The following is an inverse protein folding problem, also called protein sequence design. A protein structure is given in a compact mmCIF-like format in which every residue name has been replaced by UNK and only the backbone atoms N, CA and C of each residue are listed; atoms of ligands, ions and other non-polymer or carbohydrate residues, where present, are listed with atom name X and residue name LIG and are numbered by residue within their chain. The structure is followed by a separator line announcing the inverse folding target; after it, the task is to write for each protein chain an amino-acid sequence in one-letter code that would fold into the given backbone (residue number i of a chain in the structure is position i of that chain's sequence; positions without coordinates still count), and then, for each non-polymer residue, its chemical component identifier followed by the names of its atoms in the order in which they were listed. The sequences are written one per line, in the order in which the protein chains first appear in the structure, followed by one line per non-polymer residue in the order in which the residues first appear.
data_IF_000420664533
#
_entry.id   IF_000420664533
#
_cell.length_a   1.000
_cell.length_b   1.000
_cell.length_c   1.000
_cell.angle_alpha   90.00
_cell.angle_beta   90.00
_cell.angle_gamma   90.00
#
_symmetry.space_group_name_H-M   'P 1'
#
loop_
_entity.id
_entity.type
_entity.pdbx_description
1 polymer ?
#
# COMPACT_ATOMS: atom_id res chain seq x y z
N UNK A 1 13.08 -17.24 -6.17
CA UNK A 1 12.37 -15.58 -7.02
C UNK A 1 11.22 -15.63 -7.63
N UNK A 2 10.72 -16.59 -8.12
CA UNK A 2 9.45 -16.97 -8.71
C UNK A 2 8.41 -16.67 -7.08
N UNK A 3 7.96 -16.74 -6.35
CA UNK A 3 7.73 -16.18 -5.31
C UNK A 3 6.99 -14.70 -4.95
N UNK A 4 8.59 -14.56 -4.82
CA UNK A 4 8.70 -13.26 -4.76
C UNK A 4 8.14 -12.10 -5.64
N UNK A 5 8.47 -12.46 -7.04
CA UNK A 5 8.05 -12.20 -8.53
C UNK A 5 6.29 -11.87 -8.25
N UNK A 6 5.58 -13.42 -7.69
CA UNK A 6 4.39 -13.60 -7.36
C UNK A 6 4.06 -12.21 -6.48
N UNK A 7 4.39 -12.12 -5.03
CA UNK A 7 4.27 -11.28 -4.32
C UNK A 7 4.38 -10.13 -4.53
N UNK A 8 5.04 -9.54 -5.27
CA UNK A 8 4.96 -8.10 -6.41
C UNK A 8 4.18 -7.62 -6.72
N UNK A 9 3.24 -8.44 -7.79
CA UNK A 9 2.50 -8.79 -9.07
C UNK A 9 1.09 -8.39 -7.83
N UNK A 10 1.15 -9.60 -6.97
CA UNK A 10 -0.62 -9.11 -6.41
C UNK A 10 -0.61 -7.97 -6.10
N UNK A 11 0.66 -7.17 -5.91
CA UNK A 11 -0.34 -5.41 -5.14
C UNK A 11 -1.12 -5.11 -6.27
N UNK A 12 -0.82 -5.23 -7.33
CA UNK A 12 -1.57 -3.81 -9.02
C UNK A 12 -2.89 -3.90 -8.54
N UNK A 13 -3.91 -4.57 -7.85
CA UNK A 13 -5.03 -4.34 -7.53
C UNK A 13 -5.39 -2.49 -6.65
N UNK A 14 -4.23 -2.96 -5.44
CA UNK A 14 -3.89 -1.52 -4.62
C UNK A 14 -3.08 -0.89 -5.04
N UNK A 15 -2.26 -0.74 -5.58
CA UNK A 15 -1.36 0.34 -6.43
C UNK A 15 -2.07 0.99 -7.69
N UNK A 16 -2.94 0.05 -8.39
CA UNK A 16 -4.30 0.93 -9.06
C UNK A 16 -4.99 2.04 -8.60
N UNK A 17 -5.98 1.00 -7.29
CA UNK A 17 -6.63 1.65 -6.28
C UNK A 17 -6.46 3.10 -5.85
N UNK A 18 -4.76 3.01 -5.54
CA UNK A 18 -3.50 4.23 -5.10
C UNK A 18 -3.78 4.99 -6.03
N UNK A 19 -3.57 4.82 -6.95
CA UNK A 19 -3.21 5.75 -8.09
C UNK A 19 -4.89 6.52 -8.67
N UNK A 20 -5.45 5.52 -9.04
CA UNK A 20 -6.87 5.98 -8.52
C UNK A 20 -7.67 6.78 -8.00
N UNK A 21 -7.56 6.92 -6.60
CA UNK A 21 -7.84 7.60 -5.10
C UNK A 21 -7.24 9.04 -5.32
N UNK A 22 -5.95 9.12 -6.12
CA UNK A 22 -4.82 9.95 -5.61
C UNK A 22 -5.80 11.28 -7.24
N UNK A 23 -5.96 10.67 -8.17
CA UNK A 23 -6.49 11.45 -9.35
C UNK A 23 -8.21 11.67 -8.35
N UNK A 24 -8.79 11.36 -8.23
CA UNK A 24 -10.25 11.30 -7.36
C UNK A 24 -10.07 12.32 -6.60
N UNK A 25 -9.32 12.51 -5.80
CA UNK A 25 -8.96 13.59 -4.49
C UNK A 25 -8.15 14.73 -5.43
N UNK A 26 -7.12 14.34 -5.82
CA UNK A 26 -5.97 15.86 -5.86
C UNK A 26 -6.12 15.85 -7.80
N UNK A 27 -6.61 15.15 -8.47
CA UNK A 27 -6.89 15.40 -9.79
C UNK A 27 -5.40 15.11 -10.40
N UNK A 28 -4.54 14.18 -9.72
CA UNK A 28 -3.22 13.76 -10.19
C UNK A 28 -4.13 12.96 -12.01
N UNK A 29 -2.70 13.41 -12.78
CA UNK A 29 -2.94 12.38 -14.33
C UNK A 29 -2.97 10.45 -14.31
N UNK A 30 -4.14 10.45 -14.51
CA UNK A 30 -4.67 9.06 -14.63
C UNK A 30 -5.01 8.21 -15.52
N UNK A 31 -4.93 7.01 -16.16
CA UNK A 31 -5.32 6.47 -17.10
C UNK A 31 -5.50 4.76 -16.65
N UNK A 32 -6.97 4.58 -17.26
CA UNK A 32 -7.00 2.77 -17.11
C UNK A 32 -6.36 2.11 -17.76
N UNK A 33 -5.71 2.79 -19.07
CA UNK A 33 -5.14 1.48 -19.61
C UNK A 33 -3.79 0.56 -19.56
N UNK A 34 -2.84 1.30 -18.58
CA UNK A 34 -2.24 0.21 -17.84
C UNK A 34 -2.25 -1.36 -17.67
N UNK A 35 -3.43 -1.05 -16.42
CA UNK A 35 -4.25 -1.93 -15.80
C UNK A 35 -4.98 -2.84 -16.47
N UNK A 36 -6.00 -2.23 -17.32
CA UNK A 36 -6.64 -3.04 -18.48
C UNK A 36 -5.49 -3.63 -19.54
N UNK A 37 -4.16 -3.42 -20.04
CA UNK A 37 -3.52 -4.16 -20.56
C UNK A 37 -3.00 -5.76 -19.84
N UNK A 38 -3.48 -5.38 -18.15
CA UNK A 38 -2.90 -6.79 -17.58
C UNK A 38 -4.02 -7.58 -16.92
N UNK A 39 -5.08 -7.40 -16.94
CA UNK A 39 -6.10 -7.88 -16.64
C UNK A 39 -6.50 -9.26 -16.86
N UNK A 40 -6.46 -9.55 -18.17
CA UNK A 40 -6.69 -11.51 -18.63
C UNK A 40 -5.06 -11.75 -18.19
N UNK A 41 -3.93 -11.39 -18.18
CA UNK A 41 -2.80 -12.09 -17.64
C UNK A 41 -2.35 -12.29 -16.54
N UNK A 42 -3.14 -11.57 -15.41
CA UNK A 42 -3.26 -11.30 -13.82
C UNK A 42 -4.11 -12.59 -13.65
N UNK A 43 -5.67 -12.59 -14.12
CA UNK A 43 -6.35 -13.31 -13.81
C UNK A 43 -5.97 -15.18 -14.15
N UNK A 44 -4.78 -15.16 -15.12
CA UNK A 44 -4.07 -16.52 -15.33
C UNK A 44 -3.17 -16.30 -14.47
N UNK A 45 -2.56 -15.80 -13.67
CA UNK A 45 -1.24 -15.89 -12.66
C UNK A 45 -1.69 -15.79 -11.63
N UNK A 46 -3.02 -15.98 -11.23
CA UNK A 46 -4.26 -16.14 -10.07
C UNK A 46 -4.16 -17.62 -9.76
N UNK A 47 -4.82 -17.80 -10.92
CA UNK A 47 -5.12 -19.30 -10.96
C UNK A 47 -4.06 -20.17 -11.01
N UNK A 48 -2.72 -19.59 -11.94
CA UNK A 48 -1.74 -20.24 -11.62
C UNK A 48 -0.54 -20.44 -10.77
N UNK A 49 -1.45 -19.60 -9.14
CA UNK A 49 -0.43 -19.50 -7.98
C UNK A 49 0.14 -20.72 -7.55
N UNK A 50 -0.63 -21.76 -7.61
CA UNK A 50 0.23 -22.89 -7.04
C UNK A 50 1.56 -23.49 -8.03
N UNK A 51 1.06 -23.38 -9.74
CA UNK A 51 2.24 -23.72 -9.97
C UNK A 51 3.30 -22.78 -10.43
N UNK A 52 3.10 -21.26 -10.21
CA UNK A 52 4.43 -20.06 -9.71
C UNK A 52 5.07 -20.65 -8.81
N UNK A 53 4.66 -21.27 -7.55
CA UNK A 53 4.94 -21.51 -6.24
C UNK A 53 5.95 -22.74 -5.80
N UNK A 54 5.60 -23.45 -6.81
CA UNK A 54 6.41 -25.20 -7.59
C UNK A 54 7.36 -24.87 -8.24
N UNK A 55 7.39 -23.49 -9.18
CA UNK A 55 8.12 -23.67 -10.40
C UNK A 55 8.23 -23.84 -10.98
N UNK A 56 6.75 -25.20 -11.67
CA UNK A 56 6.21 -25.62 -12.58
C UNK A 56 6.30 -24.62 -14.13
N UNK A 57 6.51 -24.92 -15.23
CA UNK A 57 7.11 -24.70 -16.51
C UNK A 57 6.03 -23.63 -17.28
N UNK A 58 4.73 -23.71 -16.99
CA UNK A 58 2.97 -23.03 -17.47
C UNK A 58 3.15 -21.92 -16.26
N UNK A 59 3.45 -21.95 -15.21
CA UNK A 59 3.35 -21.03 -13.88
C UNK A 59 4.37 -20.16 -13.96
N UNK A 60 5.86 -20.84 -14.49
CA UNK A 60 6.84 -19.62 -14.34
C UNK A 60 6.51 -19.39 -15.93
N UNK A 61 5.98 -19.16 -17.20
CA UNK A 61 5.19 -18.82 -18.52
C UNK A 61 4.58 -17.56 -18.07
N UNK A 62 3.58 -17.99 -17.17
CA UNK A 62 2.49 -16.69 -17.27
C UNK A 62 3.40 -15.93 -16.02
N UNK A 63 3.62 -16.53 -15.12
CA UNK A 63 4.52 -15.38 -14.23
C UNK A 63 5.37 -14.16 -14.85
N UNK A 64 6.05 -15.00 -16.02
CA UNK A 64 7.24 -13.88 -17.01
C UNK A 64 6.19 -13.18 -17.70
N UNK A 65 5.36 -13.32 -18.14
CA UNK A 65 4.13 -12.66 -19.01
C UNK A 65 3.71 -11.53 -17.87
N UNK A 66 3.15 -11.62 -17.03
CA UNK A 66 2.88 -10.48 -16.22
C UNK A 66 3.79 -9.93 -15.67
N UNK A 67 5.25 -10.35 -15.15
CA UNK A 67 6.41 -9.29 -15.29
C UNK A 67 6.60 -8.55 -16.37
N UNK A 68 6.98 -9.14 -17.27
CA UNK A 68 6.86 -7.97 -18.86
C UNK A 68 5.71 -7.24 -19.19
N UNK A 69 4.40 -7.63 -18.55
CA UNK A 69 3.39 -6.46 -18.67
C UNK A 69 3.44 -5.64 -18.28
N UNK A 70 3.73 -5.84 -16.71
CA UNK A 70 4.04 -4.84 -16.06
C UNK A 70 4.84 -3.78 -15.92
N UNK A 71 6.13 -4.15 -16.30
CA UNK A 71 7.17 -3.09 -17.06
C UNK A 71 6.62 -2.25 -17.96
N UNK A 72 5.89 -2.54 -18.80
CA UNK A 72 5.17 -1.87 -19.86
C UNK A 72 4.02 -1.19 -19.76
N UNK A 73 3.34 -1.24 -18.57
CA UNK A 73 2.34 -0.50 -17.79
C UNK A 73 2.74 0.71 -17.30
N UNK A 74 3.91 0.42 -16.79
CA UNK A 74 5.33 1.24 -16.13
C UNK A 74 5.20 2.45 -16.99
N UNK A 75 6.16 1.95 -18.43
CA UNK A 75 6.18 2.68 -19.59
C UNK A 75 4.85 3.83 -20.24
N UNK A 76 3.73 2.98 -19.94
CA UNK A 76 2.72 3.50 -20.79
C UNK A 76 2.14 4.54 -19.94
N UNK A 77 2.37 4.38 -18.63
CA UNK A 77 2.02 5.56 -17.65
C UNK A 77 2.76 6.73 -17.00
N UNK A 78 4.24 6.30 -17.84
CA UNK A 78 4.83 7.19 -17.62
C UNK A 78 5.63 7.87 -15.91
N UNK A 79 5.27 6.52 -15.10
CA UNK A 79 5.49 6.38 -13.84
C UNK A 79 5.47 4.87 -13.19
N UNK A 80 5.75 4.85 -11.96
CA UNK A 80 5.36 3.48 -11.09
C UNK A 80 4.05 3.31 -10.46
N UNK A 81 3.27 4.36 -10.48
CA UNK A 81 2.12 4.51 -10.02
C UNK A 81 1.02 3.28 -10.29
N UNK A 82 0.82 2.74 -11.59
CA UNK A 82 -0.34 1.19 -11.93
C UNK A 82 0.71 -0.08 -11.05
N UNK A 83 2.14 0.38 -10.96
CA UNK A 83 2.59 -0.74 -10.46
C UNK A 83 2.98 -0.58 -8.62
N UNK A 84 3.28 0.44 -8.20
CA UNK A 84 3.41 0.80 -6.83
C UNK A 84 2.36 1.94 -5.76
N UNK A 85 1.65 1.34 -5.06
CA UNK A 85 1.12 2.13 -4.21
C UNK A 85 1.49 2.07 -2.83
N UNK A 86 0.88 1.96 -1.95
CA UNK A 86 1.11 2.22 -0.46
C UNK A 86 1.69 0.93 0.23
N UNK A 87 1.19 0.00 -0.57
CA UNK A 87 2.11 -1.83 -0.03
C UNK A 87 3.50 -1.80 -0.59
N UNK A 88 4.01 -0.64 -1.63
CA UNK A 88 5.48 -0.64 -1.75
C UNK A 88 6.22 0.34 -0.79
N UNK A 89 5.35 1.14 -0.47
CA UNK A 89 5.95 2.01 0.44
C UNK A 89 6.37 1.46 1.60
N UNK A 90 5.55 0.19 2.37
CA UNK A 90 6.00 -0.36 3.17
C UNK A 90 7.16 -1.28 3.21
N UNK A 91 7.47 -1.86 1.66
CA UNK A 91 8.00 -1.94 1.03
C UNK A 91 9.59 -1.32 1.28
N UNK A 92 9.45 -0.32 0.70
CA UNK A 92 10.55 0.67 0.64
C UNK A 92 10.79 1.04 2.07
N UNK A 93 10.20 1.16 3.03
CA UNK A 93 10.65 1.28 4.67
C UNK A 93 11.67 0.80 5.19
N UNK A 94 11.13 -0.73 5.01
CA UNK A 94 11.50 -1.57 5.47
C UNK A 94 12.94 -1.82 5.05
N UNK A 95 13.45 -1.49 3.59
CA UNK A 95 14.46 -1.85 3.19
C UNK A 95 15.28 -0.22 3.44
N UNK A 96 14.85 0.32 3.35
CA UNK A 96 15.63 1.84 3.92
C UNK A 96 16.15 1.57 5.38
N UNK A 97 15.20 1.13 6.18
CA UNK A 97 15.46 1.31 7.39
C UNK A 97 16.58 0.20 7.75
N UNK A 98 16.55 -1.16 7.16
CA UNK A 98 17.65 -2.06 7.23
C UNK A 98 19.38 -1.16 7.11
N UNK A 99 18.81 -0.90 5.40
CA UNK A 99 20.05 -0.31 4.83
C UNK A 99 20.61 0.13 5.43
N UNK A 100 19.89 1.99 6.04
CA UNK A 100 20.48 2.64 7.17
C UNK A 100 21.15 2.36 8.20
N UNK A 101 20.44 1.10 8.38
CA UNK A 101 21.11 0.99 9.74
C UNK A 101 21.93 -0.37 9.88
N UNK A 102 22.57 -0.77 8.84
CA UNK A 102 23.76 -1.61 8.18
C UNK A 102 23.27 -2.88 8.22
N UNK A 103 21.91 -3.90 8.51
CA UNK A 103 21.31 -4.80 8.59
C UNK A 103 21.01 -5.34 7.39
N UNK A 104 20.93 -6.96 7.51
CA UNK A 104 20.18 -7.52 6.63
C UNK A 104 19.26 -7.25 5.88
N UNK A 105 18.25 -7.17 4.80
CA UNK A 105 17.21 -7.18 4.00
C UNK A 105 16.38 -8.23 4.82
N UNK A 106 14.77 -7.96 5.33
CA UNK A 106 13.91 -8.47 5.76
C UNK A 106 13.86 -9.57 5.07
N UNK A 107 13.49 -9.32 3.21
CA UNK A 107 13.42 -10.30 2.22
C UNK A 107 14.24 -10.03 1.10
N UNK A 108 13.32 -10.77 -0.33
CA UNK A 108 13.29 -10.38 -1.48
C UNK A 108 12.29 -9.12 -1.62
N UNK A 109 12.02 -8.30 -2.28
CA UNK A 109 11.60 -7.18 -2.67
C UNK A 109 10.33 -7.37 -2.75
N UNK A 110 9.75 -8.46 -3.71
CA UNK A 110 8.45 -8.78 -3.79
C UNK A 110 7.99 -9.82 -2.75
N UNK A 111 8.98 -10.65 -2.11
CA UNK A 111 8.35 -11.05 -0.43
C UNK A 111 7.80 -10.14 0.10
N UNK A 112 8.34 -9.07 0.67
CA UNK A 112 8.02 -7.97 1.29
C UNK A 112 6.23 -7.25 0.81
N UNK A 113 6.34 -7.21 -0.55
CA UNK A 113 5.56 -6.26 -1.37
C UNK A 113 4.02 -7.45 -1.05
N UNK A 114 4.65 -8.50 -1.03
CA UNK A 114 3.33 -10.11 -1.01
C UNK A 114 2.38 -9.42 0.34
N UNK A 115 3.47 -9.41 1.61
CA UNK A 115 2.70 -9.20 2.68
C UNK A 115 2.28 -7.43 2.77
N UNK A 116 3.07 -6.98 2.10
CA UNK A 116 2.23 -5.23 2.69
C UNK A 116 1.07 -5.53 1.67
N UNK A 117 1.00 -5.99 0.73
CA UNK A 117 -0.31 -5.90 -0.32
C UNK A 117 -1.70 -6.79 1.05
N UNK A 118 -1.24 -7.61 1.41
CA UNK A 118 -2.17 -8.05 2.18
C UNK A 118 -2.91 -7.20 3.13
N UNK A 119 -1.98 -6.25 4.04
CA UNK A 119 -1.95 -5.52 5.35
C UNK A 119 -3.11 -4.63 4.36
N UNK A 120 -2.32 -3.54 3.39
CA UNK A 120 -3.23 -2.67 2.53
C UNK A 120 -4.07 -3.26 1.84
N UNK A 121 -4.75 -4.41 1.65
CA UNK A 121 -6.22 -4.90 1.37
C UNK A 121 -6.75 -4.80 2.43
N UNK A 122 -6.37 -5.01 3.16
CA UNK A 122 -7.34 -4.66 4.82
C UNK A 122 -8.01 -3.73 5.09
N UNK A 123 -6.81 -2.43 4.86
CA UNK A 123 -6.99 -1.30 5.28
C UNK A 123 -7.80 -0.57 4.00
N UNK A 124 -7.85 -1.20 2.59
CA UNK A 124 -8.87 -0.85 1.78
C UNK A 124 -10.08 -1.26 2.15
N UNK A 125 -10.29 -2.11 2.48
CA UNK A 125 -12.01 -2.73 3.03
C UNK A 125 -12.49 -1.77 3.98
N UNK A 126 -11.91 -1.57 4.89
CA UNK A 126 -11.79 -0.42 5.89
C UNK A 126 -12.40 0.83 5.35
N UNK A 127 -11.51 0.80 4.35
CA UNK A 127 -11.77 2.38 4.04
C UNK A 127 -12.51 2.58 2.93
N UNK A 128 -13.34 1.34 1.80
CA UNK A 128 -14.36 1.23 1.39
C UNK A 128 -15.41 1.03 2.18
N UNK A 129 -15.59 0.79 3.62
CA UNK A 129 -16.39 0.17 4.83
C UNK A 129 -16.95 1.56 4.82
N UNK A 130 -16.32 2.69 4.19
CA UNK A 130 -17.00 4.26 5.04
C UNK A 130 -18.31 5.17 4.23
N UNK A 131 -19.45 5.02 5.12
CA UNK A 131 -20.23 6.18 4.30
C UNK A 131 -19.57 7.80 4.37
N UNK A 132 -20.39 8.59 3.66
CA UNK A 132 -19.93 10.10 3.55
C UNK A 132 -20.33 10.97 5.23
N UNK A 133 -21.03 10.38 5.76
CA UNK A 133 -21.55 10.66 7.06
C UNK A 133 -20.18 10.44 8.51
N UNK A 134 -19.40 9.45 8.13
CA UNK A 134 -18.30 9.18 8.79
C UNK A 134 -16.85 10.04 8.28
N UNK A 135 -17.36 10.95 7.68
CA UNK A 135 -16.32 11.84 7.19
C UNK A 135 -16.40 13.12 7.56
N UNK A 136 -15.13 13.87 8.59
CA UNK A 136 -15.92 14.67 9.49
C UNK A 136 -14.55 15.80 9.42
N UNK A 137 -14.28 16.97 7.67
CA UNK A 137 -13.46 17.40 7.85
C UNK A 137 -12.96 18.51 8.51
N UNK A 138 -13.55 19.27 9.29
CA UNK A 138 -13.39 20.38 10.12
C UNK A 138 -13.23 19.93 11.30
N UNK A 139 -13.16 18.45 11.97
CA UNK A 139 -12.40 17.87 13.21
C UNK A 139 -11.27 16.86 12.24
N UNK A 140 -11.44 16.59 11.45
CA UNK A 140 -10.14 16.21 10.91
C UNK A 140 -8.68 16.99 10.51
N UNK A 141 -9.43 18.41 10.13
CA UNK A 141 -8.57 19.19 9.89
C UNK A 141 -7.95 19.92 10.88
N UNK A 142 -8.59 19.71 12.03
CA UNK A 142 -7.89 20.58 13.76
C UNK A 142 -7.63 19.68 14.52
N UNK A 143 -7.39 18.79 14.05
CA UNK A 143 -6.32 17.49 14.65
C UNK A 143 -5.08 17.42 13.46
N UNK A 144 -4.96 18.03 12.42
CA UNK A 144 -4.17 17.70 11.73
C UNK A 144 -2.75 18.58 12.72
N UNK A 145 -1.49 18.16 12.61
CA UNK A 145 -0.41 18.87 13.25
C UNK A 145 -0.04 19.74 12.20
N UNK A 146 0.31 21.57 13.02
CA UNK A 146 0.88 22.50 12.10
C UNK A 146 1.81 21.92 11.12
N UNK A 147 2.59 22.34 10.06
CA UNK A 147 3.40 22.27 9.30
C UNK A 147 4.81 22.35 10.00
N UNK A 148 4.95 22.93 11.55
CA UNK A 148 6.07 22.70 12.36
C UNK A 148 6.34 21.90 13.23
N UNK A 149 5.21 20.62 12.75
CA UNK A 149 5.69 19.38 13.61
C UNK A 149 6.90 18.42 12.14
N UNK A 150 6.82 19.15 11.45
CA UNK A 150 7.49 18.64 10.39
C UNK A 150 9.38 18.27 10.69
N UNK A 151 9.22 19.31 11.45
CA UNK A 151 10.72 19.71 12.72
C UNK A 151 10.68 18.72 13.56
N UNK A 152 10.13 18.04 14.03
CA UNK A 152 9.80 16.76 15.06
C UNK A 152 9.70 15.35 14.10
N UNK A 153 9.59 15.51 12.86
CA UNK A 153 9.96 14.04 12.31
C UNK A 153 10.39 12.94 12.86
N UNK A 154 11.85 13.27 13.32
CA UNK A 154 12.92 12.89 13.50
C UNK A 154 12.53 11.75 15.12
N UNK A 155 11.33 12.28 15.57
CA UNK A 155 10.68 11.72 17.21
C UNK A 155 10.20 10.20 16.72
N UNK A 156 9.50 10.13 15.17
CA UNK A 156 7.91 9.15 14.57
C UNK A 156 9.16 8.66 14.00
N UNK A 157 10.52 8.98 13.48
CA UNK A 157 10.86 7.85 12.59
C UNK A 157 12.50 7.99 13.35
N UNK A 158 12.66 7.50 14.79
CA UNK A 158 13.32 7.42 15.89
C UNK A 158 14.74 6.46 14.69
N UNK A 159 13.98 5.55 14.43
CA UNK A 159 15.29 4.60 13.88
C UNK A 159 16.17 4.71 13.24
N UNK A 160 15.70 5.90 12.39
CA UNK A 160 16.25 6.32 11.21
C UNK A 160 17.33 7.72 11.05
N UNK A 161 18.34 7.74 10.90
CA UNK A 161 19.57 8.78 10.26
C UNK A 161 19.31 10.23 10.38
N UNK A 162 19.31 10.89 10.48
CA UNK A 162 19.11 12.42 10.27
C UNK A 162 18.84 12.73 8.88
N UNK A 163 20.36 12.22 7.69
CA UNK A 163 19.70 12.86 6.70
C UNK A 163 18.46 12.20 5.67
N UNK A 164 18.35 10.78 6.25
CA UNK A 164 17.04 10.14 5.90
C UNK A 164 16.12 10.97 6.11
N UNK A 165 15.70 11.04 7.34
CA UNK A 165 14.99 11.86 7.67
C UNK A 165 14.49 13.37 7.46
N UNK A 166 15.27 14.18 7.07
CA UNK A 166 15.65 15.08 6.03
C UNK A 166 14.79 15.36 4.76
N UNK A 167 15.15 14.20 4.40
CA UNK A 167 14.54 13.79 2.80
C UNK A 167 13.43 13.36 2.87
N UNK A 168 12.58 12.15 3.68
CA UNK A 168 11.23 12.41 4.22
C UNK A 168 10.67 13.75 4.74
N UNK A 169 11.24 14.40 5.05
CA UNK A 169 10.59 15.69 5.80
C UNK A 169 9.96 16.57 4.27
N UNK A 170 11.34 16.49 3.57
CA UNK A 170 11.31 17.62 2.06
C UNK A 170 10.23 16.47 1.50
N UNK A 171 10.03 15.44 1.16
CA UNK A 171 8.60 14.54 0.01
C UNK A 171 7.89 14.70 1.26
N UNK A 172 7.79 14.64 2.42
CA UNK A 172 5.82 15.22 2.84
C UNK A 172 5.60 16.62 3.09
N UNK A 173 6.66 17.38 3.03
CA UNK A 173 6.64 18.85 3.16
C UNK A 173 5.71 19.52 1.79
N UNK A 174 5.73 18.73 0.66
CA UNK A 174 5.35 18.60 -0.73
C UNK A 174 4.01 18.50 -1.18
N UNK A 175 3.21 17.02 -0.32
CA UNK A 175 1.98 16.80 -0.53
C UNK A 175 1.37 17.24 1.20
N UNK A 176 1.76 17.47 1.94
CA UNK A 176 1.11 17.70 3.25
C UNK A 176 -0.30 18.76 3.22
N UNK A 177 -1.26 18.79 3.19
CA UNK A 177 -2.11 19.97 3.34
C UNK A 177 -2.59 20.07 5.16
N UNK A 178 -2.97 21.31 5.39
CA UNK A 178 -2.62 21.97 7.07
C UNK A 178 -4.15 22.30 6.71
N UNK A 179 -4.81 22.93 7.90
CA UNK A 179 -5.87 23.81 8.19
C UNK A 179 -6.42 23.93 7.52
N UNK A 180 -7.62 25.04 6.69
CA UNK A 180 -8.36 25.16 5.55
C UNK A 180 -8.02 24.55 4.37
N UNK A 181 -7.12 24.11 3.75
CA UNK A 181 -6.59 23.46 2.99
C UNK A 181 -7.03 22.14 2.87
N UNK A 182 -6.61 21.45 4.21
CA UNK A 182 -6.84 20.37 4.02
C UNK A 182 -8.54 19.89 4.58
N UNK A 183 -9.11 20.75 5.51
CA UNK A 183 -10.75 20.65 5.77
C UNK A 183 -11.15 20.86 3.90
N UNK A 184 -10.75 21.81 2.81
CA UNK A 184 -11.39 21.86 2.40
C UNK A 184 -11.39 20.83 0.74
N UNK A 185 -10.05 19.93 1.02
CA UNK A 185 -9.85 18.79 -0.01
C UNK A 185 -10.85 17.41 0.93
N UNK A 186 -10.78 17.50 2.29
CA UNK A 186 -11.90 16.63 2.88
C UNK A 186 -13.45 16.91 3.03
N UNK A 187 -13.87 18.35 2.52
CA UNK A 187 -14.96 17.95 2.47
C UNK A 187 -15.79 18.18 1.02
N UNK A 188 -14.32 18.05 -0.47
CA UNK A 188 -14.44 17.68 -1.38
C UNK A 188 -14.98 16.19 -1.56
N UNK A 189 -13.92 15.57 -0.85
CA UNK A 189 -13.85 13.83 -0.88
C UNK A 189 -14.91 13.78 -0.11
N UNK A 190 -15.64 14.24 1.24
CA UNK A 190 -16.55 13.54 1.68
C UNK A 190 -18.14 13.75 0.43
N UNK A 191 -18.11 14.84 -0.17
CA UNK A 191 -19.36 15.17 -1.03
C UNK A 191 -19.24 14.43 -2.58
N UNK A 192 -17.69 14.08 -2.71
CA UNK A 192 -17.89 12.73 -4.12
C UNK A 192 -17.69 11.26 -3.53
N UNK A 193 -17.61 11.40 -2.01
CA UNK A 193 -17.73 9.79 -1.46
C UNK A 193 -18.17 8.73 -1.81
N UNK A 194 -19.48 8.61 -2.05
CA UNK A 194 -19.98 7.69 -2.71
C UNK A 194 -19.35 7.13 -3.99
N UNK A 195 -19.04 8.29 -4.86
CA UNK A 195 -18.79 8.00 -6.42
C UNK A 195 -17.04 7.61 -6.14
N UNK A 196 -16.94 7.93 -5.44
CA UNK A 196 -15.18 7.70 -5.06
C UNK A 196 -14.82 5.90 -4.85
N UNK A 197 -15.68 5.87 -3.49
CA UNK A 197 -16.05 4.47 -2.87
C UNK A 197 -16.35 3.53 -3.80
N UNK A 198 -17.62 3.56 -4.94
CA UNK A 198 -17.59 2.77 -6.12
C UNK A 198 -16.63 2.64 -6.81
N UNK A 199 -16.40 3.58 -7.68
CA UNK A 199 -14.78 3.17 -8.09
C UNK A 199 -13.48 2.42 -7.72
N UNK A 200 -13.03 2.68 -6.36
CA UNK A 200 -12.20 2.12 -5.77
C UNK A 200 -12.73 0.33 -5.74
N UNK A 201 -14.05 0.46 -4.89
CA UNK A 201 -14.37 -1.31 -4.96
C UNK A 201 -14.64 -1.96 -6.50
N UNK A 202 -14.30 -1.12 -7.71
CA UNK A 202 -14.45 -1.79 -9.09
C UNK A 202 -12.94 -2.56 -9.48
N UNK A 203 -12.13 -2.25 -8.75
CA UNK A 203 -10.70 -2.54 -8.94
C UNK A 203 -10.17 -2.75 -7.85
N UNK A 204 -10.44 -2.85 -6.35
CA UNK A 204 -10.07 -3.87 -5.22
C UNK A 204 -10.37 -5.39 -5.55
N UNK A 205 -9.65 -6.49 -5.19
CA UNK A 205 -9.39 -7.28 -4.70
C UNK A 205 -9.65 -7.36 -3.53
N UNK A 206 -10.50 -8.66 -2.49
CA UNK A 206 -10.72 -8.90 -1.62
C UNK A 206 -9.98 -9.34 -0.92
N UNK A 207 -9.13 -8.95 0.49
CA UNK A 207 -8.19 -9.59 1.04
C UNK A 207 -8.57 -10.82 1.48
N UNK A 208 -9.08 -11.81 1.84
CA UNK A 208 -8.87 -13.00 1.59
C UNK A 208 -9.11 -13.18 0.35
N UNK A 209 -9.11 -13.16 -0.58
CA UNK A 209 -8.25 -13.76 -2.03
C UNK A 209 -6.80 -13.50 -2.10
N UNK A 210 -6.58 -12.09 -1.61
CA UNK A 210 -5.17 -11.78 -2.06
C UNK A 210 -4.36 -13.41 -0.60
N UNK A 211 -4.85 -13.26 0.50
CA UNK A 211 -4.00 -14.31 1.26
C UNK A 211 -4.21 -15.82 0.88
N UNK A 212 -5.40 -16.13 0.18
CA UNK A 212 -5.11 -17.52 -0.83
C UNK A 212 -4.34 -17.71 -1.81
N UNK A 213 -4.18 -16.77 -2.61
CA UNK A 213 -3.35 -16.79 -3.67
C UNK A 213 -1.39 -16.79 -2.86
N UNK A 214 -1.35 -15.80 -2.29
CA UNK A 214 -0.07 -15.59 -1.37
C UNK A 214 0.52 -17.16 -0.56
N UNK A 215 -0.74 -17.66 0.08
CA UNK A 215 -0.63 -19.43 0.58
C UNK A 215 -0.75 -20.13 -0.32
N UNK A 216 -1.13 -20.03 -1.67
CA UNK A 216 -1.36 -20.60 -2.65
C UNK A 216 0.00 -20.75 -3.74
N UNK A 217 0.47 -19.67 -3.35
CA UNK A 217 1.97 -19.60 -4.06
C UNK A 217 2.98 -20.21 -3.06
N UNK A 218 2.73 -20.31 -1.82
CA UNK A 218 3.93 -20.73 -0.50
C UNK A 218 4.70 -19.42 -0.59
N UNK A 219 3.97 -18.21 -0.57
CA UNK A 219 4.62 -16.94 -0.07
C UNK A 219 4.39 -16.36 1.35
N UNK A 220 5.28 -15.98 2.19
CA UNK A 220 4.61 -15.57 3.54
C UNK A 220 3.72 -14.37 3.59
N UNK A 221 2.77 -14.71 4.36
CA UNK A 221 1.30 -14.29 4.00
C UNK A 221 1.47 -13.09 5.68
N UNK A 222 2.72 -12.75 6.41
CA UNK A 222 2.37 -11.59 7.80
C UNK A 222 3.69 -11.21 7.76
N UNK A 223 4.09 -9.98 8.37
CA UNK A 223 4.88 -9.74 8.73
C UNK A 223 6.43 -10.67 9.48
N UNK A 224 5.55 -11.05 10.17
CA UNK A 224 6.66 -11.88 11.36
C UNK A 224 7.28 -13.28 10.53
N UNK A 225 6.84 -13.22 9.41
CA UNK A 225 7.44 -14.60 8.91
C UNK A 225 8.74 -14.07 8.24
N UNK A 226 9.15 -12.69 7.93
CA UNK A 226 10.59 -11.88 7.51
C UNK A 226 11.23 -11.22 8.88
N UNK A 227 10.88 -11.89 9.78
CA UNK A 227 11.07 -11.27 11.23
C UNK A 227 11.53 -9.59 11.27
N UNK A 228 9.76 -8.93 11.10
CA UNK A 228 9.20 -7.99 11.24
C UNK A 228 8.08 -8.11 11.83
N UNK A 229 8.58 -7.90 13.35
CA UNK A 229 7.67 -7.87 14.73
C UNK A 229 6.25 -6.69 14.40
N UNK A 230 5.17 -6.79 15.22
CA UNK A 230 4.12 -6.27 15.03
C UNK A 230 4.00 -4.68 15.49
N UNK A 231 4.71 -4.79 16.54
CA UNK A 231 5.43 -3.43 16.49
C UNK A 231 5.95 -2.10 15.63
N UNK A 232 6.56 -2.60 14.85
CA UNK A 232 7.21 -2.35 13.74
C UNK A 232 6.19 -2.32 12.66
N UNK A 233 5.43 -3.34 12.02
CA UNK A 233 4.84 -3.29 10.68
C UNK A 233 3.84 -2.02 11.67
N UNK A 234 3.42 -1.94 12.55
CA UNK A 234 2.37 -0.85 13.00
C UNK A 234 2.68 0.33 12.84
N UNK A 235 3.93 0.77 13.18
CA UNK A 235 4.99 1.85 13.22
C UNK A 235 4.82 2.36 10.86
N UNK A 236 5.45 1.05 10.71
CA UNK A 236 5.59 1.03 9.21
C UNK A 236 4.25 1.61 8.45
N UNK A 237 3.07 1.16 9.11
CA UNK A 237 1.90 1.12 8.03
C UNK A 237 1.63 2.64 8.66
N UNK A 238 1.71 3.17 9.38
CA UNK A 238 1.48 4.75 10.00
C UNK A 238 2.40 5.97 9.40
N UNK A 239 3.65 5.07 8.91
CA UNK A 239 4.98 5.98 8.72
C UNK A 239 5.52 6.07 7.51
N UNK A 240 5.00 4.68 6.38
CA UNK A 240 5.74 4.81 5.34
C UNK A 240 5.19 5.69 4.21
N UNK A 241 4.12 5.99 4.35
CA UNK A 241 3.08 7.83 3.54
C UNK A 241 4.33 8.68 3.34
N UNK A 242 5.26 8.91 4.32
CA UNK A 242 6.20 10.08 4.26
C UNK A 242 7.31 9.78 3.21
N UNK A 243 7.66 9.53 2.49
CA UNK A 243 8.70 8.26 1.89
C UNK A 243 8.51 9.01 0.25
N UNK A 244 7.21 9.53 0.04
CA UNK A 244 7.40 9.80 -1.19
C UNK A 244 6.60 11.19 -1.40
N UNK A 245 6.42 12.13 -2.39
CA UNK A 245 5.57 13.11 -2.81
C UNK A 245 4.71 12.41 -3.70
N UNK A 246 3.69 11.40 -2.82
CA UNK A 246 2.43 10.66 -3.99
C UNK A 246 1.64 10.55 -2.20
N UNK A 247 0.42 11.19 -3.37
CA UNK A 247 -0.86 10.93 -2.29
C UNK A 247 -1.52 9.55 -2.50
N UNK A 248 -1.96 8.59 -1.77
CA UNK A 248 -1.89 7.54 -1.69
C UNK A 248 -3.29 7.25 -0.51
N UNK A 249 -4.06 6.14 -0.03
CA UNK A 249 -5.34 5.52 0.55
C UNK A 249 -4.42 6.04 2.29
N UNK A 250 -3.15 5.66 2.67
CA UNK A 250 -2.86 5.38 3.77
C UNK A 250 -2.28 7.44 3.69
N UNK A 251 -2.48 7.91 3.24
CA UNK A 251 -2.29 9.44 3.65
C UNK A 251 -3.82 9.79 3.84
N UNK A 252 -4.77 9.36 2.81
CA UNK A 252 -6.70 9.81 3.10
C UNK A 252 -6.77 9.11 4.71
N UNK A 253 -6.52 7.82 5.14
CA UNK A 253 -6.64 7.30 6.78
C UNK A 253 -6.45 8.09 7.40
N UNK A 254 -5.43 8.57 7.31
CA UNK A 254 -4.17 9.40 8.08
C UNK A 254 -4.89 10.65 8.56
N UNK A 255 -5.51 11.59 7.15
CA UNK A 255 -6.25 12.72 7.09
C UNK A 255 -7.49 12.22 7.70
N UNK A 256 -8.01 11.45 7.30
CA UNK A 256 -9.61 11.13 8.58
C UNK A 256 -8.87 10.12 9.85
N UNK A 257 -7.77 10.33 10.23
CA UNK A 257 -6.95 9.96 11.21
C UNK A 257 -7.85 8.43 12.36
N UNK A 258 -7.71 7.65 11.02
CA UNK A 258 -7.94 6.45 11.25
C UNK A 258 -7.20 5.57 11.08
N UNK A 259 -5.92 5.79 10.21
CA UNK A 259 -4.97 5.17 10.07
C UNK A 259 -3.75 4.71 11.17
N UNK A 260 -4.21 5.07 12.88
CA UNK A 260 -3.63 5.00 13.59
C UNK A 260 -4.42 3.52 14.43
N UNK A 261 -5.73 3.88 14.25
CA UNK A 261 -6.32 2.34 14.70
C UNK A 261 -6.84 1.39 14.08
N UNK A 262 -6.06 1.55 12.79
CA UNK A 262 -6.47 0.57 11.88
C UNK A 262 -5.78 0.10 11.46
N UNK A 263 -4.01 0.16 11.92
CA UNK A 263 -2.96 0.06 11.65
C UNK A 263 -2.75 -1.33 12.87
N UNK A 264 -3.24 -0.93 14.34
CA UNK A 264 -2.71 -1.85 15.26
C UNK A 264 -4.09 -3.04 15.01
N UNK A 265 -5.37 -2.97 14.87
CA UNK A 265 -6.32 -3.85 14.47
C UNK A 265 -5.43 -4.56 12.82
N UNK A 266 -5.34 -4.04 12.26
CA UNK A 266 -4.94 -5.00 10.90
C UNK A 266 -3.55 -5.47 10.92
N UNK A 267 -2.71 -5.32 11.82
CA UNK A 267 -1.53 -6.30 12.20
C UNK A 267 -1.95 -7.46 12.91
N UNK A 268 -2.65 -6.94 14.05
CA UNK A 268 -2.96 -7.80 14.45
C UNK A 268 -3.97 -8.97 14.15
N UNK A 269 -4.68 -8.86 13.49
CA UNK A 269 -5.93 -9.98 11.96
C UNK A 269 -4.59 -10.48 11.46
N UNK A 270 -3.41 -9.81 11.23
CA UNK A 270 -2.57 -10.68 10.37
C UNK A 270 -1.95 -11.59 11.08
N UNK A 271 -1.50 -10.97 12.12
CA UNK A 271 -1.02 -11.99 12.39
C UNK A 271 -1.25 -12.96 13.80
N UNK A 272 -2.86 -13.21 13.55
CA UNK A 272 -3.64 -13.91 14.62
C UNK A 272 -3.19 -15.15 14.39
N UNK A 273 -2.90 -16.38 15.01
CA UNK A 273 -3.11 -17.76 14.32
C UNK A 273 -4.23 -17.94 13.81
N UNK A 274 -4.11 -19.24 12.44
CA UNK A 274 -4.91 -19.06 11.88
C UNK A 274 -6.27 -20.45 12.09
N UNK A 275 -7.09 -19.88 12.39
CA UNK A 275 -8.66 -20.52 12.97
C UNK A 275 -8.69 -22.28 12.45
N UNK A 276 -8.04 -22.40 11.87
CA UNK A 276 -7.87 -23.61 10.71
C UNK A 276 -6.33 -24.10 10.23
N UNK A 277 -5.68 -24.77 11.44
CA UNK A 277 -5.32 -25.34 11.37
C UNK A 277 -5.63 -26.65 12.27
N UNK A 278 -6.25 -27.96 10.99
CA UNK A 278 -5.98 -28.92 11.95
C UNK A 278 -4.71 -29.67 12.83
#
# INVERSE_FOLDING_TARGET
LNRAGFGDLLSKPYSNADWLLSHLVRDVPYSSAPSDLLDDVFARLLDSARAVGRADHDGLTVLMECILLSGFSMTIAGSSAPASGGEHLISHYWDMEQFDRGLPLHGLHGTQVGIATRLSALLFERLVALEARDIHPVQCAQRRPDKAWLDRLGDVHDTLSAPVVAELRDQLAQKQLVAGELRAELERVRDRWPEIREKLRAVLMPAAEITEALRAAGCPDRASRIGVDAARAVKTLRVCRHMRNRYVAFDLMDDLGLLEGWAEAVVAETEAPDASAP
#
